data_IF_365349698584
#
_entry.id   IF_365349698584
#
_cell.length_a   1.000
_cell.length_b   1.000
_cell.length_c   1.000
_cell.angle_alpha   90.00
_cell.angle_beta   90.00
_cell.angle_gamma   90.00
#
_symmetry.space_group_name_H-M   'P 1'
#
loop_
_entity.id
_entity.type
_entity.pdbx_description
1 polymer ?
#
# COMPACT_ATOMS: atom_id res chain seq x y z
N UNK A 1 13.50 7.19 17.95
CA UNK A 1 13.24 6.03 18.05
C UNK A 1 13.03 5.86 16.50
N UNK A 2 13.27 4.61 15.78
CA UNK A 2 12.50 3.94 14.18
C UNK A 2 11.47 4.13 14.15
N UNK A 3 10.61 4.44 12.86
CA UNK A 3 9.83 4.31 12.67
C UNK A 3 9.24 3.24 11.47
N UNK A 4 8.39 2.57 11.77
CA UNK A 4 8.22 1.19 10.83
C UNK A 4 7.42 1.50 10.08
N UNK A 5 7.59 2.04 8.29
CA UNK A 5 6.59 2.12 7.82
C UNK A 5 5.69 1.08 6.65
N UNK A 6 5.32 0.32 6.31
CA UNK A 6 4.96 -0.29 5.37
C UNK A 6 4.50 -0.03 4.02
N UNK A 7 5.03 -0.35 3.18
CA UNK A 7 5.28 0.29 1.82
C UNK A 7 4.39 -0.44 0.39
N UNK A 8 3.53 0.19 0.06
CA UNK A 8 2.46 -0.68 -0.86
C UNK A 8 2.83 -0.01 -2.02
N UNK A 9 3.55 -0.86 -3.21
CA UNK A 9 3.53 -0.56 -4.60
C UNK A 9 3.02 -0.95 -5.29
N UNK A 10 1.86 -0.45 -6.62
CA UNK A 10 1.85 -0.97 -7.66
C UNK A 10 2.52 -0.39 -8.83
N UNK A 11 2.65 -1.36 -9.60
CA UNK A 11 3.19 -1.13 -11.03
C UNK A 11 2.97 -1.98 -12.47
N UNK A 12 2.81 -1.38 -13.35
CA UNK A 12 2.26 -1.73 -14.59
C UNK A 12 3.32 -1.87 -15.86
N UNK A 13 3.09 -2.61 -16.85
CA UNK A 13 3.46 -2.75 -17.88
C UNK A 13 3.48 -1.48 -18.64
N UNK A 14 4.18 -1.28 -19.65
CA UNK A 14 5.42 -0.04 -20.46
C UNK A 14 3.95 0.13 -21.34
N UNK A 15 3.00 -0.74 -21.69
CA UNK A 15 1.72 -0.64 -22.57
C UNK A 15 0.90 -0.96 -22.09
N UNK A 16 0.96 -0.44 -21.15
CA UNK A 16 -0.76 -0.37 -20.26
C UNK A 16 -0.71 0.87 -19.39
N UNK A 17 -1.89 1.81 -19.52
CA UNK A 17 -2.02 3.00 -18.57
C UNK A 17 -2.90 3.12 -17.43
N UNK A 18 -2.88 3.83 -16.51
CA UNK A 18 -3.62 4.79 -16.15
C UNK A 18 -4.09 3.40 -14.61
N UNK A 19 -3.40 2.87 -13.93
CA UNK A 19 -3.70 2.20 -13.35
C UNK A 19 -4.03 2.64 -11.91
N UNK A 20 -5.63 2.66 -11.58
CA UNK A 20 -6.01 3.45 -10.30
C UNK A 20 -6.38 2.50 -9.00
N UNK A 21 -5.13 2.78 -7.94
CA UNK A 21 -4.81 2.05 -6.90
C UNK A 21 -6.10 2.79 -5.89
N UNK A 22 -6.48 1.88 -4.67
CA UNK A 22 -6.61 2.16 -2.85
C UNK A 22 -6.06 1.27 -1.75
N UNK A 23 -5.45 1.75 -1.44
CA UNK A 23 -5.15 1.22 -0.38
C UNK A 23 -6.00 1.44 1.30
N UNK A 24 -6.20 0.29 2.09
CA UNK A 24 -7.48 1.36 3.63
C UNK A 24 -6.44 0.53 4.41
N UNK A 25 -6.59 1.13 5.45
CA UNK A 25 -5.67 1.07 7.13
C UNK A 25 -7.02 1.61 7.86
N UNK A 26 -6.72 1.07 9.24
CA UNK A 26 -8.03 1.15 9.76
C UNK A 26 -9.39 2.04 9.37
N UNK A 27 -9.49 3.08 9.66
CA UNK A 27 -10.45 4.03 9.36
C UNK A 27 -10.63 5.07 8.26
N UNK A 28 -9.66 5.03 7.21
CA UNK A 28 -9.01 5.81 6.27
C UNK A 28 -8.26 5.12 5.20
N UNK A 29 -8.50 5.53 3.88
CA UNK A 29 -8.45 5.31 2.56
C UNK A 29 -7.72 6.03 1.52
N UNK A 30 -6.66 5.76 1.02
CA UNK A 30 -5.56 6.60 0.31
C UNK A 30 -5.73 5.74 -1.21
N UNK A 31 -5.41 7.03 -2.24
CA UNK A 31 -5.53 6.22 -3.65
C UNK A 31 -6.19 7.33 -4.50
N UNK A 32 -6.35 7.32 -5.70
CA UNK A 32 -7.19 7.62 -7.16
C UNK A 32 -8.77 8.10 -6.56
N UNK A 33 -8.77 9.51 -6.27
CA UNK A 33 -10.32 9.55 -5.81
C UNK A 33 -10.82 8.64 -4.46
N UNK A 34 -9.64 8.48 -3.51
CA UNK A 34 -10.39 7.87 -2.04
C UNK A 34 -9.89 8.97 -1.04
N UNK A 35 -10.36 8.44 0.13
CA UNK A 35 -10.51 9.62 1.16
C UNK A 35 -9.35 10.17 1.64
N UNK A 36 -9.24 10.24 2.66
CA UNK A 36 -7.55 10.70 3.63
C UNK A 36 -7.56 9.63 4.78
N UNK A 37 -6.31 9.80 5.23
CA UNK A 37 -5.59 8.90 6.45
C UNK A 37 -4.96 9.72 7.16
N UNK A 38 -4.96 9.87 8.45
CA UNK A 38 -3.97 10.68 9.54
C UNK A 38 -2.47 9.36 9.02
N UNK A 39 -2.52 7.92 8.70
CA UNK A 39 -1.45 7.38 9.06
C UNK A 39 -0.99 6.83 7.46
N UNK A 40 -1.64 6.94 6.14
CA UNK A 40 -1.33 7.08 5.06
C UNK A 40 -0.83 7.73 4.37
N UNK A 41 -0.46 8.13 3.51
CA UNK A 41 0.64 8.88 1.89
C UNK A 41 0.17 8.06 0.91
N UNK A 42 -0.24 8.53 -0.41
CA UNK A 42 -0.51 8.24 -1.56
C UNK A 42 0.55 9.04 -2.17
N UNK A 43 1.04 8.61 -3.03
CA UNK A 43 2.60 9.06 -4.29
C UNK A 43 1.91 10.21 -5.32
N UNK A 44 0.50 9.91 -5.36
CA UNK A 44 -0.38 10.61 -6.30
C UNK A 44 -0.36 9.46 -7.34
N UNK A 45 -1.51 9.87 -8.30
CA UNK A 45 -2.28 9.07 -9.19
C UNK A 45 -1.57 9.36 -10.34
N UNK A 46 -1.10 8.35 -10.66
CA UNK A 46 -0.06 8.29 -12.06
C UNK A 46 -1.20 7.66 -13.33
N UNK A 47 -1.05 8.65 -14.34
CA UNK A 47 -2.06 8.39 -15.39
C UNK A 47 -0.92 8.20 -16.50
N UNK A 48 0.52 7.97 -16.38
CA UNK A 48 1.52 7.50 -16.99
C UNK A 48 1.44 5.48 -17.94
N UNK A 49 2.09 5.75 -19.14
CA UNK A 49 2.31 4.46 -19.44
C UNK A 49 3.26 3.92 -18.81
N UNK A 50 3.05 2.52 -18.13
CA UNK A 50 4.35 2.17 -17.17
C UNK A 50 4.69 2.33 -16.08
N UNK A 51 3.60 3.19 -15.59
CA UNK A 51 3.65 3.70 -14.27
C UNK A 51 3.63 2.96 -13.16
N UNK A 52 3.67 3.81 -11.82
CA UNK A 52 3.57 3.35 -10.56
C UNK A 52 2.55 3.61 -9.69
N UNK A 53 2.24 3.49 -8.71
CA UNK A 53 1.58 4.01 -7.25
C UNK A 53 2.18 3.88 -6.23
N UNK A 54 2.47 4.51 -4.95
CA UNK A 54 2.93 3.93 -3.53
C UNK A 54 2.00 4.59 -2.82
N UNK A 55 1.44 3.96 -1.64
CA UNK A 55 1.35 3.81 -0.21
C UNK A 55 2.27 3.63 0.49
N UNK A 56 2.54 4.60 1.29
CA UNK A 56 3.36 4.30 3.02
C UNK A 56 2.50 4.73 4.17
N UNK A 57 2.42 3.39 4.90
CA UNK A 57 1.78 3.42 5.96
C UNK A 57 2.47 3.41 7.03
N UNK A 58 2.19 4.72 8.35
CA UNK A 58 2.66 5.09 9.31
C UNK A 58 2.10 3.87 10.23
N UNK A 59 2.52 2.72 10.36
CA UNK A 59 1.95 2.12 11.32
C UNK A 59 2.37 2.28 12.75
N UNK A 60 3.46 2.58 12.64
CA UNK A 60 4.28 3.07 14.09
C UNK A 60 3.36 4.17 15.31
N UNK A 61 3.17 4.94 13.90
CA UNK A 61 2.41 6.47 14.66
C UNK A 61 1.05 6.14 14.94
N UNK A 62 0.39 4.92 14.02
CA UNK A 62 -0.61 4.50 14.80
C UNK A 62 -1.17 3.74 15.70
N UNK A 63 0.28 2.89 16.20
CA UNK A 63 0.79 2.19 17.59
C UNK A 63 0.64 3.05 18.92
N UNK A 64 1.86 4.23 18.95
CA UNK A 64 2.02 5.22 19.53
C UNK A 64 0.76 6.09 19.85
N UNK A 65 0.30 6.38 19.30
CA UNK A 65 -1.48 6.93 19.08
C UNK A 65 -2.46 6.38 20.02
N UNK A 66 -2.21 5.15 20.06
CA UNK A 66 -3.49 3.93 20.83
C UNK A 66 -4.25 3.35 19.81
N UNK A 67 -4.55 3.53 18.30
CA UNK A 67 -5.25 3.36 17.61
C UNK A 67 -4.90 2.00 16.73
N UNK A 68 -3.84 1.11 17.02
CA UNK A 68 -3.86 0.07 17.04
C UNK A 68 -2.96 -0.40 17.87
N UNK A 69 -2.99 -1.73 18.08
CA UNK A 69 -2.88 -2.10 19.60
C UNK A 69 -2.11 -3.34 18.76
N UNK A 70 -3.07 -4.44 18.32
CA UNK A 70 -2.31 -5.94 18.37
C UNK A 70 -2.10 -6.45 16.80
N UNK A 71 -3.43 -6.24 16.32
CA UNK A 71 -3.15 -6.59 15.12
C UNK A 71 -4.15 -5.89 14.12
N UNK A 72 -3.84 -5.70 12.87
CA UNK A 72 -5.05 -4.87 11.61
C UNK A 72 -4.54 -5.54 10.40
N UNK A 73 -5.76 -5.08 9.83
CA UNK A 73 -5.90 -5.24 7.99
C UNK A 73 -5.31 -4.20 7.46
N UNK A 74 -4.52 -4.11 6.07
CA UNK A 74 -4.62 -3.20 5.25
C UNK A 74 -5.25 -3.89 3.67
N UNK A 75 -6.10 -3.64 3.37
CA UNK A 75 -6.74 -3.74 2.18
C UNK A 75 -6.03 -3.32 0.92
N UNK A 76 -5.43 -4.04 0.21
CA UNK A 76 -4.99 -3.75 -1.18
C UNK A 76 -5.82 -3.53 -2.19
N UNK A 77 -6.31 -2.55 -3.24
CA UNK A 77 -7.50 -2.72 -4.30
C UNK A 77 -6.72 -1.65 -5.81
N UNK A 78 -6.65 -2.41 -6.81
CA UNK A 78 -6.71 -2.13 -8.48
C UNK A 78 -7.43 -2.14 -9.31
N UNK A 79 -7.86 -0.84 -10.10
CA UNK A 79 -8.77 -0.91 -10.72
C UNK A 79 -8.11 -0.34 -12.12
N UNK A 80 -8.62 -0.26 -13.45
CA UNK A 80 -7.66 0.43 -14.45
C UNK A 80 -8.86 1.41 -14.54
N UNK A 81 -8.43 2.65 -14.73
CA UNK A 81 -9.22 3.86 -14.82
C UNK A 81 -9.96 3.37 -16.72
N UNK A 82 -11.42 3.56 -16.67
CA UNK A 82 -12.29 2.58 -17.59
C UNK A 82 -12.04 3.45 -19.33
N UNK A 83 -11.99 4.70 -18.71
CA UNK A 83 -11.18 5.79 -20.07
C UNK A 83 -10.07 5.68 -20.87
N UNK A 84 -9.26 5.06 -19.74
CA UNK A 84 -7.53 4.35 -20.63
C UNK A 84 -7.70 3.50 -20.98
N UNK A 85 -6.07 3.16 -21.50
CA UNK A 85 -5.91 2.27 -22.31
C UNK A 85 -5.18 0.95 -22.00
N UNK A 86 -5.42 1.27 -20.35
CA UNK A 86 -4.75 0.04 -19.32
C UNK A 86 -6.30 -1.46 -19.50
N UNK A 87 -5.51 -2.18 -19.39
CA UNK A 87 -6.16 -3.66 -19.44
C UNK A 87 -4.66 -5.13 -18.46
N UNK A 88 -5.59 -5.88 -18.39
CA UNK A 88 -4.85 -6.97 -17.67
C UNK A 88 -4.31 -7.41 -16.97
N UNK A 89 -3.08 -8.30 -16.35
CA UNK A 89 -2.29 -7.75 -14.94
C UNK A 89 -1.39 -7.13 -14.87
N UNK A 90 -1.27 -6.74 -13.38
CA UNK A 90 -0.65 -5.70 -12.98
C UNK A 90 0.44 -6.46 -11.97
N UNK A 91 1.19 -5.62 -11.70
CA UNK A 91 2.56 -6.27 -10.45
C UNK A 91 1.89 -5.21 -9.25
N UNK A 92 1.96 -5.76 -7.68
CA UNK A 92 2.15 -5.09 -6.41
C UNK A 92 3.26 -5.79 -5.55
N UNK A 93 4.23 -5.06 -4.94
CA UNK A 93 4.74 -5.55 -3.93
C UNK A 93 4.31 -4.96 -2.68
N UNK A 94 4.80 -5.16 -1.47
CA UNK A 94 4.50 -5.28 -0.25
C UNK A 94 6.01 -5.35 0.57
N UNK A 95 6.16 -4.83 1.30
CA UNK A 95 7.57 -4.35 2.28
C UNK A 95 7.34 -3.33 3.54
N UNK A 96 8.45 -3.69 4.34
CA UNK A 96 8.38 -2.94 5.63
C UNK A 96 9.44 -1.98 5.44
N UNK A 97 9.82 -1.09 5.46
CA UNK A 97 11.24 0.29 5.90
C UNK A 97 11.03 0.71 7.50
N UNK A 98 12.45 0.76 7.79
CA UNK A 98 13.13 1.15 8.83
C UNK A 98 12.99 2.86 8.59
N UNK A 99 12.44 4.12 9.16
CA UNK A 99 12.52 5.53 9.18
C UNK A 99 13.18 5.76 10.43
N UNK A 100 14.85 6.00 9.78
CA UNK A 100 15.79 6.83 11.51
C UNK A 100 14.92 8.56 11.44
N UNK A 101 13.90 8.86 11.91
CA UNK A 101 13.44 10.17 12.25
C UNK A 101 14.63 11.30 12.65
N UNK A 102 15.44 10.36 13.53
CA UNK A 102 17.08 11.64 13.66
C UNK A 102 17.59 11.90 12.34
N UNK A 103 17.74 11.17 11.40
CA UNK A 103 18.84 11.43 10.44
C UNK A 103 17.61 11.53 8.99
N UNK A 104 16.73 11.02 8.84
CA UNK A 104 15.72 10.51 7.46
C UNK A 104 16.65 9.61 7.00
N UNK A 105 17.38 8.71 7.18
CA UNK A 105 17.53 7.74 6.80
C UNK A 105 16.40 6.48 6.74
N UNK A 106 16.41 5.89 5.27
CA UNK A 106 15.76 4.59 5.39
C UNK A 106 16.63 3.48 4.77
N UNK A 107 15.88 2.26 5.24
CA UNK A 107 16.53 1.29 5.61
C UNK A 107 15.74 0.23 5.29
N UNK A 108 15.04 -0.90 4.20
CA UNK A 108 14.19 -1.79 4.24
C UNK A 108 15.06 -2.87 5.02
N UNK A 109 13.45 -3.35 6.18
CA UNK A 109 14.09 -4.57 7.06
C UNK A 109 13.37 -5.89 7.05
N UNK A 110 12.21 -6.03 5.98
CA UNK A 110 11.44 -7.52 5.48
C UNK A 110 12.10 -7.57 4.34
N UNK A 111 12.09 -9.56 3.95
CA UNK A 111 11.90 -9.02 2.43
C UNK A 111 10.27 -8.29 2.24
N UNK A 112 10.68 -8.53 0.23
CA UNK A 112 9.50 -7.88 -0.28
C UNK A 112 8.61 -8.81 -0.77
N UNK A 113 7.32 -8.58 -0.34
CA UNK A 113 6.07 -9.85 -1.08
C UNK A 113 5.64 -9.00 -2.16
N UNK A 114 5.75 -9.83 -3.34
CA UNK A 114 5.91 -9.59 -4.92
C UNK A 114 5.02 -10.32 -5.69
N UNK A 115 3.62 -9.79 -6.32
CA UNK A 115 2.82 -10.75 -6.86
C UNK A 115 1.92 -9.94 -8.07
N UNK A 116 1.50 -10.94 -8.82
CA UNK A 116 1.17 -10.27 -10.50
C UNK A 116 -0.30 -10.59 -9.64
N UNK A 117 -1.31 -9.33 -10.25
CA UNK A 117 -2.56 -8.95 -9.58
C UNK A 117 -3.12 -8.46 -11.13
N UNK A 118 -4.90 -8.75 -10.80
CA UNK A 118 -5.69 -8.85 -11.70
C UNK A 118 -6.29 -7.71 -11.46
N UNK A 119 -5.96 -6.94 -11.79
CA UNK A 119 -7.26 -5.45 -11.43
C UNK A 119 -8.73 -5.43 -11.82
N UNK A 120 -9.64 -4.79 -11.60
CA UNK A 120 -10.50 -4.61 -11.82
C UNK A 120 -10.54 -3.13 -13.45
N UNK A 121 -11.61 -2.77 -13.42
CA UNK A 121 -12.34 -1.81 -14.24
C UNK A 121 -12.69 -0.86 -13.29
N UNK A 122 -12.78 0.45 -13.19
CA UNK A 122 -13.49 2.14 -12.66
C UNK A 122 -13.26 2.62 -12.70
N UNK A 123 -13.67 4.37 -12.04
CA UNK A 123 -13.31 5.59 -12.46
C UNK A 123 -13.35 6.76 -11.42
N UNK A 124 -12.25 5.90 -10.11
CA UNK A 124 -12.31 6.31 -8.98
C UNK A 124 -11.87 5.46 -7.48
N UNK A 125 -12.21 5.64 -6.85
CA UNK A 125 -11.15 4.80 -5.55
C UNK A 125 -10.96 3.59 -5.82
N UNK A 126 -10.23 2.40 -6.04
CA UNK A 126 -10.31 1.07 -6.51
C UNK A 126 -11.10 0.62 -5.49
N UNK A 127 -11.42 -0.74 -5.79
CA UNK A 127 -12.42 -1.37 -5.31
C UNK A 127 -12.02 -3.29 -5.37
N UNK A 128 -11.81 -3.33 -6.65
CA UNK A 128 -11.62 -4.64 -7.15
C UNK A 128 -9.99 -5.05 -6.03
N UNK A 129 -10.39 -6.56 -5.12
CA UNK A 129 -9.55 -6.81 -4.49
C UNK A 129 -8.11 -7.27 -5.00
N UNK A 130 -7.39 -6.80 -4.62
CA UNK A 130 -5.86 -7.20 -5.32
C UNK A 130 -5.12 -7.51 -4.48
N UNK A 131 -5.22 -7.39 -2.91
CA UNK A 131 -4.44 -8.19 -1.89
C UNK A 131 -4.98 -7.93 -0.65
N UNK A 132 -4.62 -8.81 0.57
CA UNK A 132 -4.79 -8.19 2.31
C UNK A 132 -3.40 -8.63 2.95
N UNK A 133 -2.85 -7.67 3.58
CA UNK A 133 -2.23 -7.89 4.58
C UNK A 133 -2.44 -8.07 5.88
N UNK A 134 -2.45 -8.98 6.39
CA UNK A 134 -2.35 -8.97 8.18
C UNK A 134 -1.32 -8.51 8.77
N UNK A 135 -1.54 -7.48 9.33
CA UNK A 135 -0.22 -6.56 9.88
C UNK A 135 -0.40 -6.86 11.69
N UNK A 136 0.94 -7.60 11.58
CA UNK A 136 0.95 -7.48 13.89
C UNK A 136 2.09 -7.21 13.81
N UNK A 137 1.70 -6.39 15.61
CA UNK A 137 3.05 -6.25 16.56
C UNK A 137 3.45 -7.35 17.07
N UNK A 138 4.96 -7.84 16.93
CA UNK A 138 5.46 -8.39 17.88
C UNK A 138 5.43 -8.07 19.44
N UNK A 139 4.57 -7.93 20.42
CA UNK A 139 5.37 -7.96 21.86
C UNK A 139 6.62 -8.09 22.68
N UNK A 140 6.98 -8.80 21.80
CA UNK A 140 8.34 -9.64 22.84
C UNK A 140 9.26 -8.47 21.95
N UNK A 141 9.77 -8.28 20.55
CA UNK A 141 10.75 -7.13 20.21
C UNK A 141 10.19 -5.55 19.45
N UNK A 142 9.48 -5.71 19.73
CA UNK A 142 7.99 -4.61 19.17
C UNK A 142 8.20 -4.17 17.30
N UNK A 143 8.66 -5.47 17.15
CA UNK A 143 8.76 -5.32 15.64
C UNK A 143 7.24 -5.58 14.90
N UNK A 144 7.20 -4.64 13.75
CA UNK A 144 5.84 -4.93 12.88
C UNK A 144 6.48 -6.60 12.21
N UNK A 145 5.59 -7.16 11.75
CA UNK A 145 5.02 -8.28 11.06
C UNK A 145 4.58 -8.47 9.81
N UNK A 146 4.46 -8.50 8.74
CA UNK A 146 3.31 -8.71 7.94
C UNK A 146 3.41 -10.41 7.35
N UNK A 147 1.97 -10.74 6.71
CA UNK A 147 1.48 -11.52 6.41
C UNK A 147 0.60 -11.10 4.72
N UNK A 148 0.93 -11.32 3.78
CA UNK A 148 0.23 -10.72 2.77
C UNK A 148 0.03 -11.93 1.68
N UNK A 149 -1.61 -11.85 1.42
CA UNK A 149 -2.32 -12.57 0.61
C UNK A 149 -2.92 -12.15 -0.29
N UNK A 150 -2.57 -12.68 -1.78
CA UNK A 150 -3.25 -11.96 -2.83
C UNK A 150 -4.67 -12.78 -2.97
N UNK A 151 -5.07 -11.54 -3.95
CA UNK A 151 -7.35 -12.45 -4.60
C UNK A 151 -6.65 -12.91 -5.20
#
# INVERSE_FOLDING_TARGET
SDEFVIVVEFSWPADQSDLDTGTIFLDGAVGYDCGASPYMSFSGDSTATGGSETVKIRVGDAYNNGDWVDSTIVDMNADWFSSAMGSGPASLTVFIESLDQGSGGQTVVSPAYSFVINPGMGSGCASTDAAVALVTLNEDDGRVVILVIPA
#
